data_IF_883081675630
#
_entry.id   IF_883081675630
#
_cell.length_a   1.000
_cell.length_b   1.000
_cell.length_c   1.000
_cell.angle_alpha   90.00
_cell.angle_beta   90.00
_cell.angle_gamma   90.00
#
_symmetry.space_group_name_H-M   'P 1'
#
loop_
_entity.id
_entity.type
_entity.pdbx_description
1 polymer ?
#
# COMPACT_ATOMS: atom_id res chain seq x y z
N UNK A 1 -11.93 14.33 -9.79
CA UNK A 1 -11.48 15.05 -9.63
C UNK A 1 -10.16 14.21 -8.68
N UNK A 2 -8.97 14.38 -9.57
CA UNK A 2 -7.74 13.88 -9.04
C UNK A 2 -7.38 13.97 -7.27
N UNK A 3 -7.15 13.41 -6.25
CA UNK A 3 -6.49 13.54 -4.80
C UNK A 3 -5.43 13.21 -4.97
N UNK A 4 -4.30 12.76 -5.88
CA UNK A 4 -3.32 12.33 -5.31
C UNK A 4 -2.82 12.99 -7.29
N UNK A 5 -1.85 13.61 -7.59
CA UNK A 5 -1.45 13.58 -9.08
C UNK A 5 0.26 13.57 -8.88
N UNK A 6 0.56 12.69 -9.81
CA UNK A 6 2.09 13.33 -10.12
C UNK A 6 2.63 13.65 -11.33
N UNK A 7 3.27 14.81 -11.83
CA UNK A 7 3.72 15.10 -13.23
C UNK A 7 5.09 15.29 -13.69
N UNK A 8 5.60 13.99 -14.58
CA UNK A 8 7.00 14.24 -14.84
C UNK A 8 8.20 14.07 -13.61
N UNK A 9 7.75 13.19 -12.34
CA UNK A 9 8.79 13.06 -11.66
C UNK A 9 9.75 12.36 -11.72
N UNK A 10 10.87 13.39 -11.66
CA UNK A 10 12.37 12.28 -11.64
C UNK A 10 13.15 12.41 -10.23
N UNK A 11 13.63 11.43 -10.05
CA UNK A 11 14.22 11.36 -8.89
C UNK A 11 15.51 10.07 -8.96
N UNK A 12 16.60 10.69 -8.55
CA UNK A 12 17.98 9.93 -8.43
C UNK A 12 18.42 10.00 -7.11
N UNK A 13 18.93 8.86 -6.39
CA UNK A 13 20.58 9.08 -5.60
C UNK A 13 21.54 8.75 -6.00
N UNK A 14 21.89 10.15 -5.60
CA UNK A 14 23.19 10.82 -6.20
C UNK A 14 23.54 10.86 -7.83
N UNK A 15 24.74 10.07 -8.30
CA UNK A 15 24.25 9.89 -9.84
C UNK A 15 23.72 8.86 -10.34
N UNK A 16 22.61 7.78 -9.49
CA UNK A 16 21.85 6.64 -9.86
C UNK A 16 20.60 7.38 -10.40
N UNK A 17 20.27 7.48 -11.41
CA UNK A 17 18.85 7.56 -11.94
C UNK A 17 17.62 6.68 -11.25
N UNK A 18 16.41 6.54 -10.59
CA UNK A 18 15.86 5.29 -10.17
C UNK A 18 14.87 5.55 -10.87
N UNK A 19 13.99 7.40 -11.18
CA UNK A 19 12.67 7.44 -11.96
C UNK A 19 13.15 8.37 -12.95
N UNK A 20 12.37 8.81 -13.71
CA UNK A 20 12.68 9.35 -15.02
C UNK A 20 11.10 10.03 -15.60
N UNK A 21 10.49 10.68 -15.70
CA UNK A 21 9.08 11.51 -16.17
C UNK A 21 8.19 10.44 -15.65
N UNK A 22 7.98 9.98 -14.50
CA UNK A 22 6.88 9.07 -13.49
C UNK A 22 5.60 10.21 -13.31
N UNK A 23 4.39 9.90 -14.47
CA UNK A 23 3.35 10.73 -14.53
C UNK A 23 2.30 9.17 -13.79
N UNK A 24 1.68 9.94 -12.35
CA UNK A 24 0.58 8.64 -12.18
C UNK A 24 -0.87 9.69 -11.61
N UNK A 25 -1.99 9.24 -11.33
CA UNK A 25 -3.27 10.14 -11.03
C UNK A 25 -3.72 9.13 -10.47
N UNK A 26 -4.37 9.27 -9.21
CA UNK A 26 -5.30 8.89 -8.01
C UNK A 26 -6.46 9.74 -7.92
N UNK A 27 -7.56 9.06 -8.39
CA UNK A 27 -9.14 9.73 -7.70
C UNK A 27 -9.14 9.34 -6.59
N UNK A 28 -10.37 10.11 -6.16
CA UNK A 28 -11.16 9.88 -4.93
C UNK A 28 -11.53 8.38 -5.03
N UNK A 29 -11.11 7.68 -3.85
CA UNK A 29 -12.07 6.36 -3.79
C UNK A 29 -11.93 5.29 -4.68
N UNK A 30 -10.62 5.94 -5.73
CA UNK A 30 -9.68 4.63 -6.16
C UNK A 30 -8.44 4.06 -5.47
N UNK A 31 -9.21 2.57 -5.72
CA UNK A 31 -7.86 1.61 -5.34
C UNK A 31 -6.46 1.81 -6.63
N UNK A 32 -5.52 2.06 -6.29
CA UNK A 32 -4.17 1.67 -7.46
C UNK A 32 -3.31 0.47 -7.08
N UNK A 33 -2.83 -0.25 -7.50
CA UNK A 33 -1.65 -1.05 -7.35
C UNK A 33 -0.41 -0.23 -7.96
N UNK A 34 0.54 -1.05 -7.24
CA UNK A 34 1.98 -0.13 -7.87
C UNK A 34 2.51 -1.74 -8.04
N UNK A 35 3.13 -2.27 -9.22
CA UNK A 35 3.89 -3.60 -9.48
C UNK A 35 5.49 -2.82 -9.24
N UNK A 36 5.79 -3.83 -9.59
CA UNK A 36 7.70 -3.47 -9.57
C UNK A 36 8.51 -4.75 -9.31
N UNK A 37 9.47 -5.02 -9.35
CA UNK A 37 10.73 -5.83 -9.07
C UNK A 37 11.33 -5.49 -7.82
N UNK A 38 11.89 -6.10 -7.06
CA UNK A 38 12.57 -5.91 -5.73
C UNK A 38 13.86 -4.25 -5.98
N UNK A 39 13.18 -3.30 -5.54
CA UNK A 39 14.84 -2.36 -6.11
C UNK A 39 14.11 -1.46 -7.08
N UNK A 40 12.91 -1.40 -8.00
CA UNK A 40 12.44 -0.70 -8.73
C UNK A 40 11.94 0.93 -8.50
N UNK A 41 12.20 1.00 -6.83
CA UNK A 41 11.74 2.08 -6.62
C UNK A 41 10.68 2.39 -6.04
N UNK A 42 9.24 1.21 -5.78
CA UNK A 42 8.52 1.34 -5.18
C UNK A 42 8.41 1.78 -3.69
N UNK A 43 9.15 1.78 -2.79
CA UNK A 43 9.02 2.42 -1.51
C UNK A 43 9.68 3.83 -1.50
N UNK A 44 10.81 4.01 -2.72
CA UNK A 44 11.20 5.58 -3.02
C UNK A 44 9.99 6.71 -3.59
N UNK A 45 9.12 5.83 -4.39
CA UNK A 45 7.99 6.42 -4.72
C UNK A 45 6.69 6.96 -4.09
N UNK A 46 6.15 5.93 -3.04
CA UNK A 46 6.27 6.39 -1.74
C UNK A 46 6.14 7.20 -0.85
N UNK A 47 7.44 7.51 -0.39
CA UNK A 47 8.85 8.54 -0.18
C UNK A 47 8.69 9.94 -0.03
N UNK A 48 8.55 9.79 -1.63
CA UNK A 48 8.32 11.11 -2.37
C UNK A 48 7.08 11.35 -2.03
N UNK A 49 5.70 10.80 -2.27
CA UNK A 49 4.58 10.98 -1.81
C UNK A 49 4.32 11.41 -0.69
N UNK A 50 4.90 11.08 0.42
CA UNK A 50 4.56 11.14 1.98
C UNK A 50 5.44 12.28 1.93
N UNK A 51 6.51 13.63 1.31
CA UNK A 51 7.01 13.95 1.01
C UNK A 51 8.42 13.54 2.49
N UNK A 52 8.75 12.96 2.67
CA UNK A 52 10.15 12.00 3.46
C UNK A 52 11.40 12.41 2.61
N UNK A 53 10.91 12.20 1.03
CA UNK A 53 12.04 12.03 0.07
C UNK A 53 11.54 13.79 -0.97
N UNK A 54 12.40 14.34 -1.41
CA UNK A 54 12.20 15.70 -2.43
C UNK A 54 12.61 15.01 -4.11
N UNK A 55 11.70 14.92 -4.69
CA UNK A 55 11.78 14.66 -6.47
C UNK A 55 13.08 15.30 -6.81
N UNK A 56 14.03 14.94 -7.56
CA UNK A 56 14.70 15.95 -7.94
C UNK A 56 14.28 16.86 -9.43
N UNK A 57 13.43 16.28 -9.92
CA UNK A 57 12.09 17.49 -10.87
C UNK A 57 10.90 17.42 -11.19
N UNK A 58 10.06 17.68 -11.40
CA UNK A 58 8.38 17.52 -11.74
C UNK A 58 7.93 17.77 -10.20
N UNK A 59 6.39 17.40 -10.48
CA UNK A 59 5.69 18.33 -9.29
C UNK A 59 4.80 16.69 -8.73
N UNK A 60 4.24 16.82 -7.64
CA UNK A 60 3.38 16.11 -6.41
C UNK A 60 2.50 17.12 -6.31
N UNK A 61 0.76 16.97 -6.67
CA UNK A 61 -0.31 17.54 -6.31
C UNK A 61 -0.86 16.53 -5.23
N UNK A 62 -0.82 16.89 -4.06
CA UNK A 62 -1.86 15.89 -2.78
C UNK A 62 -3.09 16.40 -2.41
N UNK A 63 -4.03 16.57 -2.64
CA UNK A 63 -5.35 17.22 -1.77
C UNK A 63 -5.70 16.33 -0.35
N UNK A 64 -4.80 15.79 -0.60
CA UNK A 64 -5.51 14.21 0.51
C UNK A 64 -5.87 15.48 2.01
N UNK A 65 -6.05 15.63 3.07
CA UNK A 65 -6.21 16.15 4.38
C UNK A 65 -5.95 15.39 5.16
N UNK A 66 -5.87 14.15 5.45
CA UNK A 66 -5.28 12.92 6.24
C UNK A 66 -4.39 12.21 5.18
N UNK A 67 -3.28 11.36 5.57
CA UNK A 67 -2.56 10.52 5.03
C UNK A 67 -2.12 9.55 5.66
N UNK A 68 -2.02 8.64 5.19
CA UNK A 68 -1.55 7.35 6.33
C UNK A 68 -0.78 6.71 5.23
N UNK A 69 0.45 5.96 5.67
CA UNK A 69 1.66 5.64 5.42
C UNK A 69 1.90 4.07 5.89
N UNK A 70 1.99 3.02 5.53
CA UNK A 70 2.49 1.76 6.29
C UNK A 70 4.09 1.80 4.93
N UNK A 71 5.18 1.44 5.76
CA UNK A 71 6.32 1.39 5.36
C UNK A 71 6.53 -0.12 4.97
N UNK A 72 7.37 -0.38 3.98
CA UNK A 72 7.68 -1.68 4.11
C UNK A 72 8.85 -2.41 5.59
N UNK A 73 9.70 -1.91 6.54
CA UNK A 73 10.19 -2.34 7.35
C UNK A 73 9.21 -1.59 8.67
N UNK A 74 8.91 -2.38 9.86
CA UNK A 74 8.17 -2.26 10.68
C UNK A 74 9.01 -2.67 12.07
N UNK A 75 9.41 -1.62 12.86
CA UNK A 75 9.93 -1.94 13.82
C UNK A 75 9.68 -1.91 15.38
N UNK A 76 8.54 -2.29 15.58
CA UNK A 76 7.95 -1.90 16.82
C UNK A 76 8.16 -2.26 18.23
N UNK A 77 8.23 -1.77 19.48
CA UNK A 77 9.03 -1.93 20.47
C UNK A 77 8.81 -3.30 20.88
N UNK A 78 10.13 -4.51 21.01
CA UNK A 78 9.41 -5.91 21.08
C UNK A 78 9.03 -5.87 22.64
N UNK A 79 8.91 -5.31 23.67
CA UNK A 79 8.27 -5.73 24.85
C UNK A 79 6.60 -5.22 24.81
N UNK A 80 6.24 -4.13 24.07
CA UNK A 80 4.67 -4.21 24.34
C UNK A 80 3.87 -5.07 23.92
N UNK A 81 2.68 -4.85 24.08
CA UNK A 81 2.00 -5.69 23.37
C UNK A 81 1.00 -5.12 21.68
N UNK A 82 0.98 -5.97 21.27
CA UNK A 82 0.51 -5.23 19.85
C UNK A 82 -0.97 -4.11 20.08
N UNK A 83 -1.33 -4.45 21.04
CA UNK A 83 -2.78 -3.05 21.56
C UNK A 83 -1.98 -1.83 22.11
N UNK A 84 -1.37 -2.30 22.72
CA UNK A 84 0.16 -0.66 23.18
C UNK A 84 0.31 0.28 22.37
N UNK A 85 1.24 -0.40 21.19
CA UNK A 85 1.26 -0.41 19.68
C UNK A 85 0.37 0.57 18.94
N UNK A 86 -0.93 -0.22 19.04
CA UNK A 86 -1.91 0.81 18.08
C UNK A 86 -2.22 1.60 18.79
N UNK A 87 -2.06 2.02 20.27
CA UNK A 87 -2.93 3.00 20.81
C UNK A 87 -1.96 4.15 20.93
N UNK A 88 -0.32 3.76 20.49
CA UNK A 88 0.71 4.45 20.11
C UNK A 88 0.37 5.20 19.29
N UNK A 89 0.15 4.22 17.58
CA UNK A 89 -0.11 4.97 16.47
C UNK A 89 -1.85 6.17 16.83
N UNK A 90 -2.37 5.69 17.13
CA UNK A 90 -3.51 5.94 17.27
C UNK A 90 -3.38 7.52 17.81
N UNK A 91 -3.01 7.38 18.90
CA UNK A 91 -2.47 8.94 20.32
C UNK A 91 -1.54 10.01 19.05
N UNK A 92 -0.34 9.37 18.36
CA UNK A 92 -0.09 10.52 17.00
C UNK A 92 -0.47 10.92 16.30
N UNK A 93 -2.12 10.20 15.93
CA UNK A 93 -2.93 11.14 15.24
C UNK A 93 -4.04 12.13 15.68
N UNK A 94 -4.76 13.04 14.81
CA UNK A 94 -4.93 14.18 15.73
C UNK A 94 -5.78 13.65 16.21
N UNK A 95 -6.67 14.87 17.13
CA UNK A 95 -7.74 14.47 17.96
C UNK A 95 -9.04 14.33 17.69
N UNK A 96 -9.14 13.51 15.97
CA UNK A 96 -10.34 12.98 15.65
C UNK A 96 -9.42 11.64 15.42
N UNK A 97 -9.19 11.16 15.77
CA UNK A 97 -8.86 9.91 15.64
C UNK A 97 -9.75 8.89 15.87
N UNK A 98 -10.70 7.97 15.39
CA UNK A 98 -11.44 7.29 16.26
C UNK A 98 -11.11 6.27 17.46
N UNK A 99 -11.93 6.28 18.48
CA UNK A 99 -11.49 5.46 19.73
C UNK A 99 -11.34 3.87 19.28
N UNK A 100 -10.63 3.20 20.60
CA UNK A 100 -10.22 1.56 20.28
C UNK A 100 -11.70 1.15 19.70
N UNK A 101 -12.70 1.75 20.94
CA UNK A 101 -13.85 1.06 20.63
C UNK A 101 -14.49 0.57 19.06
N UNK A 102 -14.58 2.32 18.53
CA UNK A 102 -15.24 2.60 16.93
C UNK A 102 -13.92 1.72 15.74
N UNK A 103 -12.97 1.89 16.10
CA UNK A 103 -12.30 0.88 15.50
C UNK A 103 -12.85 -0.95 15.46
N UNK A 104 -12.91 -1.44 16.43
CA UNK A 104 -13.42 -2.67 16.82
C UNK A 104 -14.59 -2.85 16.39
N UNK A 105 -15.43 -1.90 16.56
CA UNK A 105 -17.10 -2.42 16.03
C UNK A 105 -17.04 -2.37 14.51
N UNK A 106 -16.09 -0.96 13.93
CA UNK A 106 -15.60 -1.42 12.43
C UNK A 106 -15.19 -2.33 12.02
N UNK A 107 -14.18 -3.25 12.58
CA UNK A 107 -13.47 -4.03 11.91
C UNK A 107 -14.49 -5.43 11.77
N UNK A 108 -15.52 -5.20 12.89
CA UNK A 108 -16.35 -6.50 12.79
C UNK A 108 -17.55 -6.35 12.11
N UNK A 109 -17.54 -4.82 11.72
CA UNK A 109 -18.83 -5.06 10.36
C UNK A 109 -18.22 -5.39 9.30
N UNK A 110 -16.62 -5.53 9.15
CA UNK A 110 -15.99 -5.71 7.95
C UNK A 110 -15.96 -6.96 7.99
N UNK A 111 -15.63 -7.68 8.90
CA UNK A 111 -15.76 -9.19 9.06
C UNK A 111 -15.65 -9.64 10.68
N UNK A 112 -16.43 -10.63 10.74
CA UNK A 112 -16.27 -11.14 12.43
C UNK A 112 -14.49 -11.93 12.87
N UNK A 113 -14.29 -12.77 11.61
CA UNK A 113 -13.36 -13.41 11.29
C UNK A 113 -12.28 -12.58 11.51
N UNK A 114 -12.22 -11.33 10.85
CA UNK A 114 -10.81 -10.71 10.80
C UNK A 114 -10.90 -9.93 12.09
N UNK A 115 -11.88 -9.46 12.69
CA UNK A 115 -12.09 -8.76 14.37
C UNK A 115 -11.68 -9.58 15.02
N UNK A 116 -11.85 -11.63 15.30
CA UNK A 116 -11.18 -12.31 15.88
C UNK A 116 -9.96 -12.04 16.13
N UNK A 117 -9.52 -12.75 14.72
CA UNK A 117 -8.06 -12.35 14.20
C UNK A 117 -7.44 -11.00 14.69
N UNK A 118 -7.40 -10.27 14.77
CA UNK A 118 -6.98 -9.20 14.99
C UNK A 118 -6.96 -8.80 16.65
N UNK A 119 -8.41 -9.46 17.14
CA UNK A 119 -8.02 -9.14 18.50
C UNK A 119 -7.42 -10.14 19.80
N UNK A 120 -7.05 -11.91 19.20
CA UNK A 120 -5.59 -12.39 19.28
C UNK A 120 -4.65 -11.92 18.99
N UNK A 121 -4.12 -11.40 18.14
CA UNK A 121 -2.64 -10.93 18.23
C UNK A 121 -2.73 -9.11 18.57
N UNK A 122 -3.49 -8.96 19.05
CA UNK A 122 -3.97 -7.51 19.64
C UNK A 122 -3.08 -7.67 21.32
N UNK A 123 -3.32 -9.28 22.00
CA UNK A 123 -3.16 -9.36 23.31
C UNK A 123 -1.76 -9.72 23.42
N UNK A 124 -1.14 -10.45 21.95
CA UNK A 124 0.30 -10.84 21.93
C UNK A 124 1.67 -9.56 22.68
N UNK A 125 2.41 -9.54 22.90
CA UNK A 125 3.54 -9.23 22.95
C UNK A 125 4.29 -8.90 21.25
N UNK A 126 4.84 -8.06 21.09
CA UNK A 126 5.15 -7.60 19.49
C UNK A 126 6.22 -9.06 19.42
N UNK A 127 7.59 -9.52 20.66
CA UNK A 127 8.37 -10.15 20.32
C UNK A 127 7.72 -11.64 20.22
N UNK A 128 6.48 -11.75 20.63
CA UNK A 128 5.90 -13.32 20.54
C UNK A 128 5.29 -12.91 18.95
N UNK A 129 4.89 -12.22 18.05
CA UNK A 129 4.57 -12.03 16.98
C UNK A 129 4.98 -12.67 15.81
N UNK A 130 4.78 -13.18 14.84
CA UNK A 130 5.40 -13.62 13.14
C UNK A 130 5.65 -12.13 12.79
N UNK A 131 6.46 -12.03 11.79
CA UNK A 131 6.34 -10.79 10.59
C UNK A 131 5.16 -10.78 10.23
N UNK A 132 4.73 -11.96 9.50
CA UNK A 132 3.11 -11.76 9.10
C UNK A 132 2.06 -11.08 10.08
N UNK A 133 2.25 -11.37 11.48
CA UNK A 133 0.96 -11.17 12.40
C UNK A 133 1.75 -9.74 12.56
N UNK A 134 2.49 -9.22 12.67
CA UNK A 134 2.75 -7.79 13.06
C UNK A 134 2.37 -6.98 11.59
N UNK A 135 2.96 -7.07 10.86
CA UNK A 135 2.57 -6.60 9.21
C UNK A 135 1.06 -6.41 8.98
N UNK A 136 0.53 -7.50 9.10
CA UNK A 136 -1.46 -7.51 9.51
C UNK A 136 -1.83 -7.20 10.37
N UNK A 137 -1.29 -6.58 11.29
CA UNK A 137 -1.84 -5.85 12.44
C UNK A 137 -1.76 -4.41 12.77
N UNK A 138 -0.52 -3.90 11.77
CA UNK A 138 -0.23 -2.48 11.37
C UNK A 138 -1.49 -2.27 10.37
N UNK A 139 -1.27 -3.20 9.13
CA UNK A 139 -1.96 -2.89 8.18
C UNK A 139 -3.70 -2.48 8.22
N UNK A 140 -4.16 -3.65 9.30
CA UNK A 140 -5.54 -3.32 9.59
C UNK A 140 -5.72 -1.92 10.85
N UNK A 141 -4.67 -1.71 11.75
CA UNK A 141 -4.63 -0.71 12.38
C UNK A 141 -4.90 0.46 11.73
N UNK A 142 -4.16 0.60 10.85
CA UNK A 142 -4.01 1.71 9.72
C UNK A 142 -4.93 2.11 9.12
N UNK A 143 -5.88 1.09 8.42
CA UNK A 143 -7.36 0.85 7.80
C UNK A 143 -7.97 1.30 8.02
N UNK A 144 -8.07 1.18 9.71
CA UNK A 144 -9.26 1.26 10.87
C UNK A 144 -9.40 3.11 11.25
N UNK A 145 -7.78 3.79 10.89
CA UNK A 145 -7.56 4.92 10.92
C UNK A 145 -8.59 5.55 9.98
N UNK A 146 -9.38 6.67 9.77
CA UNK A 146 -10.27 6.95 8.83
C UNK A 146 -9.27 8.60 8.17
N UNK A 147 -9.06 8.25 6.65
CA UNK A 147 -8.15 9.07 6.19
C UNK A 147 -8.36 8.86 4.50
N UNK A 148 -7.73 10.14 3.54
CA UNK A 148 -8.26 10.78 2.49
C UNK A 148 -7.43 9.14 1.61
N UNK A 149 -6.05 9.52 1.90
CA UNK A 149 -5.30 8.36 1.81
C UNK A 149 -4.40 7.23 1.79
N UNK A 150 -4.64 6.27 2.08
CA UNK A 150 -3.87 5.37 2.17
C UNK A 150 -2.67 4.55 1.54
N UNK A 151 -1.75 4.70 2.09
CA UNK A 151 -0.58 4.32 1.51
C UNK A 151 0.10 2.99 1.89
N UNK A 152 0.00 1.68 1.31
CA UNK A 152 0.52 0.47 1.82
C UNK A 152 1.71 0.09 0.90
N UNK A 153 3.13 -0.06 1.62
CA UNK A 153 3.89 -0.74 0.91
C UNK A 153 4.27 -1.97 0.93
N UNK A 154 3.49 -2.82 -0.27
CA UNK A 154 3.89 -4.55 0.47
C UNK A 154 2.58 -5.04 1.75
N UNK A 155 1.67 -4.55 1.83
CA UNK A 155 0.39 -5.09 3.20
C UNK A 155 0.78 -6.40 3.12
N UNK A 156 0.83 -6.79 2.02
CA UNK A 156 0.59 -8.81 2.32
C UNK A 156 1.69 -9.44 2.37
N UNK A 157 3.22 -8.99 2.21
CA UNK A 157 4.78 -9.50 2.42
C UNK A 157 4.65 -10.75 3.91
N UNK A 158 5.10 -11.33 3.67
CA UNK A 158 5.05 -12.50 4.67
C UNK A 158 3.58 -13.03 5.04
N UNK A 159 2.65 -12.92 4.85
CA UNK A 159 1.35 -12.96 5.42
C UNK A 159 1.01 -14.23 4.66
N UNK A 160 0.14 -14.96 5.36
CA UNK A 160 -0.45 -16.50 4.81
C UNK A 160 -1.34 -16.25 4.07
N UNK A 161 -1.53 -17.20 3.23
CA UNK A 161 -2.85 -17.33 2.03
C UNK A 161 -4.27 -16.37 2.75
N UNK A 162 -4.46 -17.14 3.62
CA UNK A 162 -6.05 -17.06 4.31
C UNK A 162 -5.94 -14.97 4.86
N UNK A 163 -4.98 -15.20 5.80
CA UNK A 163 -4.83 -13.48 6.21
C UNK A 163 -4.87 -12.62 4.75
N UNK A 164 -4.29 -12.83 3.99
CA UNK A 164 -3.77 -12.41 2.52
C UNK A 164 -5.34 -11.61 2.33
N UNK A 165 -6.21 -12.99 1.77
CA UNK A 165 -7.47 -12.65 1.72
C UNK A 165 -8.40 -11.42 2.64
N UNK A 166 -8.41 -11.79 4.04
CA UNK A 166 -8.55 -10.29 5.02
C UNK A 166 -7.93 -8.92 4.59
N UNK A 167 -6.77 -9.14 4.27
CA UNK A 167 -6.32 -8.28 3.96
C UNK A 167 -6.83 -7.58 2.64
N UNK A 168 -7.42 -7.58 1.61
CA UNK A 168 -7.64 -7.08 0.83
C UNK A 168 -9.59 -6.78 1.21
N UNK A 169 -9.78 -7.68 1.80
CA UNK A 169 -11.06 -7.33 1.99
C UNK A 169 -11.03 -5.95 3.17
N UNK A 170 -10.60 -5.62 4.06
CA UNK A 170 -9.96 -5.04 4.52
C UNK A 170 -9.73 -3.62 3.91
N UNK A 171 -9.15 -3.84 2.90
CA UNK A 171 -8.44 -2.42 2.13
C UNK A 171 -9.90 -2.30 0.71
N UNK A 172 -10.80 -3.30 0.98
CA UNK A 172 -11.33 -2.78 -0.34
C UNK A 172 -12.89 -2.22 0.73
N UNK A 173 -13.25 -2.46 1.99
CA UNK A 173 -13.94 -1.92 3.13
C UNK A 173 -13.55 -0.81 3.34
N UNK A 174 -12.21 -0.14 3.35
CA UNK A 174 -12.01 1.17 4.11
C UNK A 174 -12.34 2.13 2.68
N UNK A 175 -11.53 1.86 1.26
CA UNK A 175 -12.34 2.21 0.27
C UNK A 175 -14.07 2.17 -0.03
N UNK A 176 -14.66 1.37 0.48
CA UNK A 176 -16.19 1.69 0.20
C UNK A 176 -16.49 2.65 1.41
N UNK A 177 -16.12 2.87 2.13
CA UNK A 177 -16.25 4.11 3.04
C UNK A 177 -15.48 5.67 2.72
N UNK A 178 -15.01 5.29 1.41
CA UNK A 178 -14.28 6.83 0.81
C UNK A 178 -12.67 7.21 0.65
N UNK A 179 -11.68 6.21 1.40
CA UNK A 179 -10.68 5.89 1.40
C UNK A 179 -10.29 5.85 -0.13
N UNK A 180 -9.13 6.40 -0.22
CA UNK A 180 -8.68 6.29 -1.67
C UNK A 180 -7.18 5.19 -1.59
N UNK A 181 -6.65 4.79 -1.83
CA UNK A 181 -5.96 3.51 -1.90
C UNK A 181 -4.70 3.32 -2.47
N UNK A 182 -3.56 3.46 -2.39
CA UNK A 182 -2.34 3.51 -3.13
C UNK A 182 -1.37 1.86 -2.89
N UNK A 183 -1.06 1.02 -3.35
CA UNK A 183 -0.81 -0.29 -2.43
C UNK A 183 0.29 -0.91 -3.65
N UNK A 184 1.32 -1.09 -2.94
CA UNK A 184 2.37 -2.01 -4.00
C UNK A 184 2.37 -3.14 -3.54
N UNK A 185 2.84 -4.43 -4.57
CA UNK A 185 3.17 -5.63 -4.24
C UNK A 185 3.93 -6.00 -5.27
N UNK A 186 4.56 -7.34 -4.79
CA UNK A 186 5.12 -7.74 -6.22
C UNK A 186 4.60 -9.49 -6.59
N UNK A 187 3.10 -9.47 -6.12
CA UNK A 187 2.32 -10.70 -6.48
C UNK A 187 0.93 -9.61 -7.45
N UNK A 188 1.75 -10.03 -8.73
CA UNK A 188 0.99 -9.77 -10.16
C UNK A 188 -0.92 -9.46 -10.10
N UNK A 189 -0.92 -10.92 -9.45
CA UNK A 189 -2.19 -11.65 -9.30
C UNK A 189 -2.97 -11.38 -8.33
N UNK A 190 -2.56 -10.51 -7.44
CA UNK A 190 -2.93 -9.77 -5.95
C UNK A 190 -3.28 -8.60 -6.52
N UNK A 191 -2.59 -7.88 -7.27
CA UNK A 191 -3.08 -6.54 -7.78
C UNK A 191 -4.24 -6.62 -9.09
N UNK A 192 -3.88 -7.38 -9.81
CA UNK A 192 -4.84 -7.74 -11.11
C UNK A 192 -6.40 -7.60 -10.90
N UNK A 193 -6.52 -8.72 -9.60
CA UNK A 193 -7.48 -8.82 -8.77
C UNK A 193 -8.39 -8.25 -8.50
N UNK A 194 -7.55 -6.95 -7.39
CA UNK A 194 -8.33 -6.65 -6.71
C UNK A 194 -8.40 -4.63 -6.72
N UNK A 195 -6.99 -4.28 -7.68
CA UNK A 195 -7.00 -2.87 -7.88
C UNK A 195 -7.74 -2.44 -9.05
N UNK A 196 -8.48 -1.56 -9.34
CA UNK A 196 -9.47 -0.78 -10.48
C UNK A 196 -8.61 -0.69 -11.32
N UNK A 197 -7.34 -0.44 -11.38
CA UNK A 197 -6.23 -0.26 -12.06
C UNK A 197 -4.64 -0.63 -11.62
N UNK A 198 -3.79 -0.61 -12.90
CA UNK A 198 -2.21 -0.71 -11.90
C UNK A 198 -1.06 -0.22 -12.88
N UNK A 199 -0.39 0.47 -11.84
CA UNK A 199 0.99 0.93 -12.73
C UNK A 199 1.95 -0.08 -12.91
N UNK A 200 2.65 -0.07 -13.31
CA UNK A 200 4.35 -0.85 -13.20
C UNK A 200 5.54 0.07 -13.55
N UNK A 201 6.52 -0.03 -12.51
CA UNK A 201 7.71 0.68 -11.98
C UNK A 201 8.47 0.08 -12.54
N UNK A 202 8.95 -0.08 -14.06
CA UNK A 202 10.18 -0.85 -14.38
C UNK A 202 10.89 -0.15 -15.37
N UNK A 203 12.40 -0.33 -15.57
CA UNK A 203 13.07 0.48 -16.30
C UNK A 203 13.28 2.55 -15.84
N UNK A 204 12.98 2.55 -14.64
CA UNK A 204 12.96 3.98 -14.17
C UNK A 204 11.68 4.72 -14.76
N UNK A 205 10.47 3.71 -15.26
CA UNK A 205 9.46 4.47 -16.06
C UNK A 205 8.34 4.06 -14.83
N UNK A 206 7.37 4.51 -14.91
CA UNK A 206 5.69 3.86 -14.86
C UNK A 206 4.91 4.08 -15.62
N UNK A 207 4.29 2.46 -16.28
CA UNK A 207 3.66 2.40 -16.93
C UNK A 207 1.90 1.87 -16.46
N UNK A 208 1.24 2.75 -17.02
CA UNK A 208 -0.71 2.54 -16.37
C UNK A 208 -1.08 0.76 -17.47
N UNK A 209 -2.01 0.18 -16.78
CA UNK A 209 -2.76 -0.64 -17.26
C UNK A 209 -4.01 -1.15 -16.76
N UNK A 210 -4.96 -0.51 -17.04
CA UNK A 210 -6.57 -1.05 -17.13
C UNK A 210 -6.96 -2.34 -16.32
N UNK A 211 -6.19 -3.34 -16.42
CA UNK A 211 -6.27 -4.83 -16.17
C UNK A 211 -5.36 -5.84 -16.81
N UNK A 212 -5.01 -6.97 -16.04
CA UNK A 212 -4.35 -8.12 -16.32
C UNK A 212 -4.55 -8.54 -17.69
N UNK A 213 -5.59 -8.44 -18.49
CA UNK A 213 -5.47 -8.76 -19.64
C UNK A 213 -4.61 -7.55 -20.74
N UNK A 214 -5.03 -6.53 -20.45
CA UNK A 214 -3.51 -5.55 -21.09
C UNK A 214 -2.51 -5.70 -21.44
N UNK A 215 -1.91 -5.86 -19.55
CA UNK A 215 -0.30 -6.24 -19.97
C UNK A 215 0.00 -7.54 -20.52
N UNK A 216 -0.86 -8.31 -20.28
CA UNK A 216 -0.73 -9.71 -21.27
C UNK A 216 -0.66 -9.60 -22.30
N UNK A 217 -2.00 -9.16 -23.52
CA UNK A 217 -1.76 -8.95 -24.38
C UNK A 217 -0.29 -7.74 -25.16
N UNK A 218 -0.38 -6.62 -24.62
CA UNK A 218 1.01 -6.19 -24.48
C UNK A 218 2.25 -6.58 -24.71
N UNK A 219 2.19 -7.16 -23.88
CA UNK A 219 3.69 -8.43 -23.65
C UNK A 219 3.49 -9.44 -24.43
N UNK A 220 2.63 -10.31 -24.99
CA UNK A 220 2.17 -11.27 -26.02
C UNK A 220 2.78 -12.64 -24.64
N UNK A 221 2.37 -12.39 -23.57
CA UNK A 221 2.35 -13.02 -22.23
C UNK A 221 1.03 -13.80 -22.23
N UNK A 222 1.65 -15.12 -21.70
CA UNK A 222 0.63 -16.37 -21.55
C UNK A 222 0.06 -15.99 -20.03
N UNK A 223 0.53 -15.41 -18.73
CA UNK A 223 0.40 -15.27 -17.92
C UNK A 223 0.39 -13.54 -17.06
N UNK A 224 0.19 -13.30 -16.12
CA UNK A 224 0.70 -12.06 -15.56
C UNK A 224 2.23 -12.07 -15.30
N UNK A 225 2.66 -13.12 -14.92
CA UNK A 225 3.94 -13.22 -14.55
C UNK A 225 4.86 -13.31 -15.76
N UNK A 226 4.19 -13.46 -16.35
CA UNK A 226 5.42 -13.64 -17.73
C UNK A 226 5.04 -11.96 -18.23
N UNK A 227 4.07 -11.49 -18.40
CA UNK A 227 4.33 -10.40 -18.61
C UNK A 227 4.96 -9.10 -17.83
N UNK A 228 4.76 -9.30 -16.37
CA UNK A 228 5.71 -8.40 -15.61
C UNK A 228 7.20 -8.87 -15.91
N UNK A 229 7.72 -10.13 -16.40
CA UNK A 229 9.18 -10.51 -16.34
C UNK A 229 9.39 -9.88 -17.47
N UNK A 230 8.42 -10.03 -18.88
CA UNK A 230 8.54 -9.32 -19.71
C UNK A 230 9.13 -7.67 -20.19
N UNK A 231 8.23 -7.08 -19.19
CA UNK A 231 8.04 -6.01 -19.12
C UNK A 231 9.14 -5.21 -18.15
N UNK A 232 9.59 -5.92 -17.32
CA UNK A 232 10.91 -5.69 -16.34
C UNK A 232 12.20 -5.85 -17.38
N UNK A 233 12.58 -6.78 -17.88
CA UNK A 233 13.61 -7.27 -18.95
C UNK A 233 13.75 -6.42 -20.31
N UNK A 234 12.84 -5.78 -20.41
CA UNK A 234 13.18 -4.86 -21.45
C UNK A 234 14.01 -3.51 -21.60
N UNK A 235 15.53 -3.50 -21.68
CA UNK A 235 16.42 -2.48 -21.94
C UNK A 235 16.04 -2.19 -23.51
N UNK A 236 15.80 -1.17 -23.62
CA UNK A 236 15.87 -0.51 -24.81
C UNK A 236 17.42 -0.87 -25.42
#
# INVERSE_FOLDING_TARGET
>A
MNLLSLMDLCFSYKDMPLMKEVTLNLKRGELIGILGSNGAGKTTLFDLICNIKKPSSGHIFNSAKRQIYLTQILTPPPLLRMSETGDLIRNLDSSTAPTQSEMLIRLERWSPSLYKRYSLISQKKVARCSYGEIRSYFTLTLLLLESDLIILDEPTAGVDAEFRHYIWLAINSARQEGASVLVSSHYTEEIAANCDRFYMLANQRLEAFDSGGEIMSRYNASSLDEAFIKASSHED
#
